data_IF_528894597583
#
_entry.id   IF_528894597583
#
_cell.length_a   1.000
_cell.length_b   1.000
_cell.length_c   1.000
_cell.angle_alpha   90.00
_cell.angle_beta   90.00
_cell.angle_gamma   90.00
#
_symmetry.space_group_name_H-M   'P 1'
#
loop_
_entity.id
_entity.type
_entity.pdbx_description
1 polymer ?
#
# COMPACT_ATOMS: atom_id res chain seq x y z
N UNK A 1 -10.41 15.33 -1.49
CA UNK A 1 -9.28 14.98 -1.16
C UNK A 1 -8.92 13.80 -0.52
N UNK A 2 -8.63 13.09 -1.27
CA UNK A 2 -8.35 11.42 -0.32
C UNK A 2 -7.42 10.82 0.41
N UNK A 3 -8.00 9.79 1.18
CA UNK A 3 -6.78 9.11 2.16
C UNK A 3 -6.47 7.43 1.81
N UNK A 4 -6.25 7.64 0.25
CA UNK A 4 -6.37 6.45 -0.26
C UNK A 4 -5.38 6.34 -1.54
N UNK A 5 -4.33 5.07 -1.02
CA UNK A 5 -3.33 5.23 -2.22
C UNK A 5 -3.55 3.68 -2.93
N UNK A 6 -3.46 3.66 -4.26
CA UNK A 6 -2.99 2.23 -4.58
C UNK A 6 -1.79 1.71 -4.99
N UNK A 7 -0.81 0.79 -4.82
CA UNK A 7 0.52 0.82 -5.05
C UNK A 7 0.42 0.06 -5.97
N UNK A 8 0.65 -0.39 -7.16
CA UNK A 8 1.02 -1.39 -8.32
C UNK A 8 2.55 -1.40 -8.32
N UNK A 9 2.58 -2.71 -8.89
CA UNK A 9 3.81 -3.18 -9.28
C UNK A 9 4.97 -3.23 -8.07
N UNK A 10 4.16 -3.80 -6.86
CA UNK A 10 5.22 -4.02 -5.88
C UNK A 10 5.69 -5.83 -5.74
N UNK A 11 6.55 -6.11 -5.51
CA UNK A 11 6.91 -7.43 -5.88
C UNK A 11 6.61 -8.63 -5.25
N UNK A 12 5.95 -9.51 -5.81
CA UNK A 12 5.10 -10.54 -4.78
C UNK A 12 6.45 -11.39 -3.80
N UNK A 13 7.37 -10.75 -3.79
CA UNK A 13 8.34 -11.61 -3.00
C UNK A 13 8.77 -10.73 -1.69
N UNK A 14 7.54 -11.16 -0.57
CA UNK A 14 7.84 -10.78 0.42
C UNK A 14 7.75 -8.85 0.90
N UNK A 15 7.72 -8.12 -0.05
CA UNK A 15 7.78 -6.56 0.22
C UNK A 15 6.71 -6.25 0.94
N UNK A 16 5.89 -6.62 1.00
CA UNK A 16 4.53 -6.36 1.34
C UNK A 16 4.53 -5.70 3.12
N UNK A 17 5.30 -6.35 4.06
CA UNK A 17 5.48 -6.12 5.18
C UNK A 17 6.83 -4.52 5.09
N UNK A 18 7.35 -4.37 4.24
CA UNK A 18 8.62 -3.14 3.96
C UNK A 18 8.10 -2.00 3.20
N UNK A 19 6.54 -2.42 2.45
CA UNK A 19 6.23 -1.43 2.02
C UNK A 19 5.21 -1.19 3.07
N UNK A 20 4.47 -1.32 3.98
CA UNK A 20 3.91 -1.01 5.34
C UNK A 20 4.49 -0.29 5.97
N UNK A 21 5.99 -1.06 6.50
CA UNK A 21 7.09 0.28 7.09
C UNK A 21 7.35 1.46 6.18
N UNK A 22 7.63 1.40 5.37
CA UNK A 22 7.86 2.10 4.27
C UNK A 22 6.71 3.39 4.65
N UNK A 23 5.56 3.37 4.12
CA UNK A 23 4.73 3.97 4.24
C UNK A 23 3.89 4.75 5.72
N UNK A 24 4.55 3.49 6.71
CA UNK A 24 4.31 4.54 8.41
C UNK A 24 5.12 5.51 8.60
N UNK A 25 6.32 5.17 7.91
CA UNK A 25 7.17 6.77 8.00
C UNK A 25 7.03 8.30 7.26
N UNK A 26 5.78 7.94 6.21
CA UNK A 26 5.15 9.14 6.15
C UNK A 26 4.16 9.29 7.11
N UNK A 27 3.89 8.48 7.82
CA UNK A 27 2.66 9.13 8.91
C UNK A 27 1.84 7.69 9.10
N UNK A 28 0.87 7.90 10.14
CA UNK A 28 -0.01 7.15 10.75
C UNK A 28 -0.87 6.58 9.76
N UNK A 29 -0.42 4.77 9.29
CA UNK A 29 -1.59 4.26 8.82
C UNK A 29 -2.60 3.60 9.37
N UNK A 30 -3.98 3.92 8.54
CA UNK A 30 -4.74 3.15 9.36
C UNK A 30 -5.12 1.98 8.65
N UNK A 31 -5.01 1.92 7.28
CA UNK A 31 -4.95 0.18 6.59
C UNK A 31 -3.79 0.03 5.66
N UNK A 32 -3.00 -0.78 5.71
CA UNK A 32 -2.14 -1.67 4.47
C UNK A 32 -2.43 -3.47 4.49
N UNK A 33 -3.21 -3.41 3.14
CA UNK A 33 -3.76 -5.14 2.64
C UNK A 33 -3.54 -5.18 1.05
N UNK A 34 -3.14 -5.89 0.95
CA UNK A 34 -2.99 -6.67 -0.69
C UNK A 34 -4.66 -6.17 -1.19
N UNK A 35 -4.64 -6.14 -2.55
CA UNK A 35 -5.67 -6.27 -3.56
C UNK A 35 -5.93 -7.37 -3.41
N UNK A 36 -7.40 -7.94 -4.33
CA UNK A 36 -7.66 -9.49 -4.50
C UNK A 36 -6.59 -9.40 -5.63
N UNK A 37 -6.57 -10.91 -6.10
CA UNK A 37 -5.17 -11.78 -6.95
C UNK A 37 -6.02 -11.72 -8.30
N UNK A 38 -7.28 -10.66 -8.31
CA UNK A 38 -7.04 -10.64 -9.70
C UNK A 38 -6.70 -9.43 -10.03
N UNK A 39 -7.02 -8.38 -9.15
CA UNK A 39 -5.26 -7.26 -9.43
C UNK A 39 -4.00 -7.33 -9.42
N UNK A 40 -3.64 -8.43 -9.59
CA UNK A 40 -2.10 -8.99 -9.22
C UNK A 40 -1.69 -9.93 -10.23
N UNK A 41 -0.20 -9.67 -10.79
CA UNK A 41 0.35 -9.77 -12.10
C UNK A 41 1.39 -11.01 -11.49
N UNK A 42 1.66 -12.29 -12.35
CA UNK A 42 2.69 -13.67 -11.94
C UNK A 42 3.72 -12.88 -10.64
N UNK A 43 3.93 -11.90 -10.84
CA UNK A 43 5.45 -11.49 -10.36
C UNK A 43 5.27 -10.00 -9.36
N UNK A 44 4.06 -9.52 -9.67
CA UNK A 44 3.38 -8.04 -8.85
C UNK A 44 2.52 -8.01 -8.37
N UNK A 45 2.31 -7.69 -7.13
CA UNK A 45 1.13 -7.80 -6.28
C UNK A 45 0.86 -5.90 -6.05
N UNK A 46 -0.60 -5.80 -5.96
CA UNK A 46 -1.14 -4.61 -5.72
C UNK A 46 -1.35 -4.10 -4.15
N UNK A 47 -1.32 -2.98 -3.53
CA UNK A 47 -1.25 -3.57 -2.27
C UNK A 47 -2.19 -1.24 -2.10
N UNK A 48 -3.59 -1.65 -1.26
CA UNK A 48 -4.20 -0.93 -0.92
C UNK A 48 -3.62 0.01 0.15
N UNK A 49 -3.87 0.96 0.48
CA UNK A 49 -2.91 1.80 1.61
C UNK A 49 -4.34 3.15 1.57
N UNK A 50 -3.92 3.05 3.08
CA UNK A 50 -4.77 4.03 4.20
C UNK A 50 -4.48 4.91 5.04
N UNK A 51 -4.18 6.10 4.85
CA UNK A 51 -3.92 7.08 6.35
C UNK A 51 -4.91 7.43 7.04
N UNK A 52 -4.55 7.96 8.03
CA UNK A 52 -5.15 8.26 9.05
C UNK A 52 -5.47 9.88 8.62
N UNK A 53 -4.08 10.48 8.06
CA UNK A 53 -4.03 11.77 7.88
C UNK A 53 -4.38 11.93 6.74
N UNK A 54 -5.55 12.96 6.06
CA UNK A 54 -5.16 13.38 4.70
C UNK A 54 -4.16 13.82 4.25
N UNK A 55 -3.18 14.72 4.60
CA UNK A 55 -2.23 15.52 4.66
C UNK A 55 -0.90 14.23 4.44
N UNK A 56 -0.71 13.07 4.78
CA UNK A 56 0.26 12.03 4.35
C UNK A 56 -0.21 11.38 3.48
N UNK A 57 -1.21 11.62 2.58
CA UNK A 57 -1.55 10.86 1.36
C UNK A 57 -1.67 11.82 -0.19
N UNK A 58 -0.85 12.82 0.35
CA UNK A 58 -0.18 13.76 -0.75
C UNK A 58 1.23 13.41 -1.40
#
# INVERSE_FOLDING_TARGET
ESKYLIVRNVPSLGCGDELGTLFSSYGPLEECKPMDAEDCEEYTDVFFIKFSQLSNAR
#
